data_IF_436307157215
#
_entry.id   IF_436307157215
#
_cell.length_a   1.000
_cell.length_b   1.000
_cell.length_c   1.000
_cell.angle_alpha   90.00
_cell.angle_beta   90.00
_cell.angle_gamma   90.00
#
_symmetry.space_group_name_H-M   'P 1'
#
loop_
_entity.id
_entity.type
_entity.pdbx_description
1 polymer ?
#
# COMPACT_ATOMS: atom_id res chain seq x y z
N UNK A 1 13.45 -1.36 -27.98
CA UNK A 1 12.40 -1.89 -26.93
C UNK A 1 11.56 -1.15 -26.31
N UNK A 2 9.99 -1.07 -25.99
CA UNK A 2 9.99 -0.36 -24.97
C UNK A 2 9.35 -0.14 -23.70
N UNK A 3 9.90 0.64 -22.99
CA UNK A 3 9.85 0.83 -21.65
C UNK A 3 8.88 0.77 -21.02
N UNK A 4 8.57 0.38 -19.69
CA UNK A 4 7.10 0.20 -18.55
C UNK A 4 6.54 1.99 -18.51
N UNK A 5 7.48 2.80 -18.73
CA UNK A 5 7.12 4.02 -18.53
C UNK A 5 6.41 4.48 -19.98
N UNK A 6 7.01 3.81 -20.99
CA UNK A 6 6.20 4.23 -22.56
C UNK A 6 4.84 3.31 -22.60
N UNK A 7 4.13 2.44 -21.78
CA UNK A 7 3.33 1.96 -21.53
C UNK A 7 2.31 2.61 -20.33
N UNK A 8 2.83 3.64 -19.76
CA UNK A 8 1.82 4.76 -19.11
C UNK A 8 2.27 4.26 -17.84
N UNK A 9 3.31 3.68 -17.02
CA UNK A 9 3.95 3.25 -15.83
C UNK A 9 5.12 3.84 -15.12
N UNK A 10 5.34 4.88 -14.42
CA UNK A 10 5.94 5.92 -14.08
C UNK A 10 6.19 5.25 -12.50
N UNK A 11 7.41 4.31 -12.19
CA UNK A 11 7.23 2.74 -11.09
C UNK A 11 7.55 4.67 -10.27
N UNK A 12 9.01 5.20 -10.59
CA UNK A 12 9.82 6.60 -9.63
C UNK A 12 8.86 7.15 -9.25
N UNK A 13 7.85 7.88 -10.20
CA UNK A 13 7.08 8.68 -9.65
C UNK A 13 6.15 8.23 -8.59
N UNK A 14 5.19 6.80 -8.72
CA UNK A 14 4.55 6.23 -7.73
C UNK A 14 5.16 5.79 -6.70
N UNK A 15 6.65 5.47 -6.64
CA UNK A 15 7.05 5.30 -5.38
C UNK A 15 7.47 6.96 -4.74
N UNK A 16 7.58 7.85 -4.88
CA UNK A 16 7.28 8.82 -4.64
C UNK A 16 6.23 9.62 -4.11
N UNK A 17 5.31 9.26 -4.69
CA UNK A 17 3.77 9.84 -4.07
C UNK A 17 3.50 8.81 -3.21
N UNK A 18 3.84 7.62 -3.26
CA UNK A 18 3.65 6.83 -2.17
C UNK A 18 4.46 7.04 -0.67
N UNK A 19 5.63 7.46 -1.30
CA UNK A 19 6.50 8.34 0.13
C UNK A 19 5.99 9.32 0.59
N UNK A 20 5.25 10.23 -0.06
CA UNK A 20 4.69 11.17 0.56
C UNK A 20 3.46 11.40 1.44
N UNK A 21 2.42 10.43 0.82
CA UNK A 21 1.24 9.74 1.29
C UNK A 21 1.55 9.35 2.76
N UNK A 22 2.43 8.35 3.05
CA UNK A 22 2.76 7.75 4.04
C UNK A 22 3.52 8.61 5.24
N UNK A 23 4.60 9.30 4.94
CA UNK A 23 5.03 10.83 5.51
C UNK A 23 3.63 11.22 5.91
N UNK A 24 2.74 11.52 5.99
CA UNK A 24 1.31 12.59 5.82
C UNK A 24 0.83 11.70 6.82
N UNK A 25 0.78 10.28 6.45
CA UNK A 25 0.28 9.47 7.32
C UNK A 25 0.47 9.38 8.90
N UNK A 26 2.04 8.66 8.90
CA UNK A 26 2.91 9.00 9.95
C UNK A 26 2.42 9.86 10.97
N UNK A 27 1.98 11.18 10.54
CA UNK A 27 1.59 12.35 11.22
C UNK A 27 0.66 12.09 12.37
N UNK A 28 -0.46 11.30 12.23
CA UNK A 28 -1.76 10.58 12.25
C UNK A 28 -1.23 9.69 13.39
N UNK A 29 0.06 9.33 13.58
CA UNK A 29 0.02 7.43 14.28
C UNK A 29 0.20 7.88 15.90
N UNK A 30 0.90 9.15 15.98
CA UNK A 30 1.13 9.70 17.28
C UNK A 30 -0.82 9.89 18.47
N UNK A 31 -1.43 10.08 17.72
CA UNK A 31 -2.98 9.69 18.10
C UNK A 31 -3.36 8.72 19.00
N UNK A 32 -2.37 7.26 18.97
CA UNK A 32 -2.57 6.03 19.48
C UNK A 32 -1.18 5.79 20.27
N UNK A 33 -0.73 6.71 20.15
CA UNK A 33 0.87 6.10 21.17
C UNK A 33 0.61 5.72 22.48
N UNK A 34 1.30 4.72 22.53
CA UNK A 34 0.79 4.09 24.32
C UNK A 34 -0.55 3.54 24.17
N UNK A 35 -0.98 3.23 23.24
CA UNK A 35 -2.57 2.42 23.02
C UNK A 35 -2.51 1.32 22.26
N UNK A 36 -3.54 0.65 23.16
CA UNK A 36 -3.90 -0.77 21.84
C UNK A 36 -4.31 -0.42 20.60
N UNK A 37 -3.44 -0.96 19.39
CA UNK A 37 -3.31 -0.73 17.94
C UNK A 37 -3.02 0.84 18.03
N UNK A 38 -1.33 1.11 18.57
CA UNK A 38 -0.34 2.15 17.76
C UNK A 38 -0.21 1.01 16.49
N UNK A 39 0.05 2.41 15.84
CA UNK A 39 0.53 2.29 14.42
C UNK A 39 2.12 1.79 14.28
N UNK A 40 2.59 0.85 14.10
CA UNK A 40 3.76 0.69 13.40
C UNK A 40 4.50 1.27 12.67
N UNK A 41 5.25 1.62 12.94
CA UNK A 41 6.71 2.43 11.39
C UNK A 41 7.19 1.37 10.69
N UNK A 42 6.74 1.24 9.74
CA UNK A 42 7.37 0.49 8.75
C UNK A 42 7.47 0.91 6.96
N UNK A 43 9.12 1.92 6.97
CA UNK A 43 9.20 2.58 5.75
C UNK A 43 9.59 1.61 4.57
N UNK A 44 8.67 1.51 3.60
CA UNK A 44 8.80 0.86 2.59
C UNK A 44 8.00 -0.49 2.74
N UNK A 45 7.05 -0.31 3.60
CA UNK A 45 6.25 -2.08 3.33
C UNK A 45 5.27 -1.57 2.91
N UNK A 46 4.47 -2.31 2.52
CA UNK A 46 3.16 -3.08 1.67
C UNK A 46 2.34 -2.87 2.04
N UNK A 47 1.88 -3.31 3.74
CA UNK A 47 0.83 -2.97 4.36
C UNK A 47 0.88 -2.41 5.93
N UNK A 48 0.39 -1.69 6.25
CA UNK A 48 -0.17 -1.20 7.67
C UNK A 48 -0.35 -2.34 9.02
N UNK A 49 0.78 -2.16 10.03
CA UNK A 49 0.69 -2.94 11.31
C UNK A 49 0.13 -2.08 12.21
N UNK A 50 -0.95 -2.83 12.49
CA UNK A 50 -0.98 -2.23 14.49
C UNK A 50 -0.84 -2.90 15.32
N UNK A 51 -0.36 -2.71 16.41
CA UNK A 51 0.68 -3.26 17.68
C UNK A 51 -0.35 -3.54 18.52
N UNK A 52 -1.05 -4.63 18.70
CA UNK A 52 -2.34 -5.24 20.04
C UNK A 52 -2.03 -5.72 20.79
N UNK A 53 -0.95 -5.35 21.16
CA UNK A 53 0.23 -5.92 22.52
C UNK A 53 0.69 -7.51 22.12
N UNK A 54 -0.21 -8.07 22.49
CA UNK A 54 0.10 -10.05 22.18
C UNK A 54 0.21 -10.09 20.77
N UNK A 55 -0.08 -9.48 19.78
CA UNK A 55 -0.25 -9.66 18.25
C UNK A 55 0.00 -8.85 17.41
N UNK A 56 0.41 -8.74 16.32
CA UNK A 56 0.38 -7.59 15.71
C UNK A 56 -0.87 -8.07 14.44
N UNK A 57 -1.62 -6.66 14.14
CA UNK A 57 -3.09 -6.65 13.12
C UNK A 57 -2.41 -6.02 12.15
N UNK A 58 -2.21 -6.85 11.03
CA UNK A 58 -1.73 -6.62 9.52
C UNK A 58 -2.74 -6.18 8.76
N UNK A 59 -2.98 -4.67 7.94
CA UNK A 59 -4.11 -4.75 7.11
C UNK A 59 -3.05 -4.38 5.68
N UNK A 60 -3.69 -4.78 4.59
CA UNK A 60 -3.81 -4.31 3.45
C UNK A 60 -4.98 -4.30 2.51
N UNK A 61 -4.57 -3.46 1.56
CA UNK A 61 -6.22 -3.51 0.74
C UNK A 61 -5.54 -3.33 -0.89
N UNK A 62 -5.34 -4.38 -1.65
CA UNK A 62 -5.31 -4.70 -3.22
C UNK A 62 -6.45 -4.65 -3.99
N UNK A 63 -6.17 -4.36 -4.92
CA UNK A 63 -7.25 -4.19 -6.24
C UNK A 63 -6.39 -4.62 -7.42
N UNK A 64 -7.79 -5.82 -7.79
CA UNK A 64 -7.24 -6.42 -9.04
C UNK A 64 -7.26 -5.69 -10.36
N UNK A 65 -7.65 -4.76 -10.29
CA UNK A 65 -8.35 -3.72 -11.46
C UNK A 65 -8.56 -4.55 -12.58
N UNK A 66 -8.56 -3.60 -13.77
CA UNK A 66 -8.93 -3.61 -14.99
C UNK A 66 -8.44 -5.20 -15.63
N UNK A 67 -7.32 -5.88 -14.93
CA UNK A 67 -7.00 -7.18 -15.46
C UNK A 67 -8.35 -8.00 -15.36
N UNK A 68 -8.63 -7.80 -14.67
CA UNK A 68 -10.78 -8.63 -14.04
C UNK A 68 -11.08 -8.47 -15.64
N UNK A 69 -11.09 -7.66 -16.18
CA UNK A 69 -11.73 -7.16 -18.17
C UNK A 69 -11.47 -7.83 -18.96
N UNK A 70 -9.85 -8.10 -19.16
CA UNK A 70 -9.16 -8.65 -19.76
C UNK A 70 -9.33 -10.31 -19.53
N UNK A 71 -9.57 -10.80 -18.37
CA UNK A 71 -10.15 -12.62 -17.89
C UNK A 71 -11.29 -12.17 -18.12
N UNK A 72 -12.00 -11.72 -17.87
CA UNK A 72 -13.22 -11.65 -18.29
C UNK A 72 -13.32 -11.85 -20.51
N UNK A 73 -12.89 -11.08 -20.78
CA UNK A 73 -12.99 -10.88 -22.17
C UNK A 73 -12.54 -12.28 -22.65
N UNK A 74 -11.29 -12.79 -22.16
CA UNK A 74 -10.60 -13.99 -22.41
C UNK A 74 -11.47 -15.61 -22.11
N UNK A 75 -12.72 -15.71 -21.19
CA UNK A 75 -12.89 -16.70 -20.23
C UNK A 75 -12.18 -17.21 -19.18
N UNK A 76 -11.08 -17.11 -19.27
CA UNK A 76 -10.01 -17.30 -18.47
C UNK A 76 -9.82 -16.63 -16.76
N UNK A 77 -10.54 -17.39 -15.52
CA UNK A 77 -10.57 -16.60 -14.50
C UNK A 77 -9.42 -17.09 -13.31
#
# INVERSE_FOLDING_TARGET
MATYEDAGVNIDLGDKCSAIAYQAAKNTFTGRKGMIGEPLVDNGGFSGALDMGDYYLVQNDDGIGTKMIISEKIEKY
#
